data_IF_509502348714
#
_entry.id   IF_509502348714
#
_cell.length_a   1.000
_cell.length_b   1.000
_cell.length_c   1.000
_cell.angle_alpha   90.00
_cell.angle_beta   90.00
_cell.angle_gamma   90.00
#
_symmetry.space_group_name_H-M   'P 1'
#
loop_
_entity.id
_entity.type
_entity.pdbx_description
1 polymer ?
#
# COMPACT_ATOMS: atom_id res chain seq x y z
N UNK A 1 41.69 -10.97 60.34
CA UNK A 1 42.26 -11.04 59.13
C UNK A 1 41.79 -10.71 57.54
N UNK A 2 41.12 -9.53 57.58
CA UNK A 2 40.44 -9.42 56.53
C UNK A 2 40.96 -9.54 54.98
N UNK A 3 40.31 -11.31 54.08
CA UNK A 3 40.71 -11.28 52.91
C UNK A 3 40.07 -10.29 52.27
N UNK A 4 40.43 -9.42 51.56
CA UNK A 4 40.11 -8.38 50.31
C UNK A 4 40.22 -9.31 49.35
N UNK A 5 39.13 -9.48 48.75
CA UNK A 5 38.59 -10.16 47.37
C UNK A 5 39.17 -8.73 46.59
N UNK A 6 40.16 -9.51 45.81
CA UNK A 6 40.88 -8.86 44.99
C UNK A 6 40.15 -8.26 43.56
N UNK A 7 40.01 -6.94 43.48
CA UNK A 7 39.86 -5.98 42.86
C UNK A 7 39.41 -6.71 41.23
N UNK A 8 40.98 -7.26 41.07
CA UNK A 8 40.90 -7.54 39.31
C UNK A 8 40.15 -8.41 39.11
N UNK A 9 39.38 -9.66 40.01
CA UNK A 9 38.36 -10.66 39.26
C UNK A 9 36.85 -9.82 39.37
N UNK A 10 36.27 -8.98 39.99
CA UNK A 10 35.19 -8.09 39.32
C UNK A 10 35.22 -7.32 38.52
N UNK A 11 36.60 -7.11 37.40
CA UNK A 11 36.71 -6.37 36.50
C UNK A 11 36.52 -7.66 35.62
N UNK A 12 36.96 -8.89 35.65
CA UNK A 12 36.95 -9.96 34.09
C UNK A 12 35.54 -10.21 34.13
N UNK A 13 35.09 -10.57 35.54
CA UNK A 13 33.42 -10.69 35.17
C UNK A 13 32.88 -9.39 34.39
N UNK A 14 32.61 -8.18 34.14
CA UNK A 14 31.97 -7.44 34.01
C UNK A 14 32.45 -6.95 32.05
N UNK A 15 33.26 -7.09 31.89
CA UNK A 15 33.93 -7.13 30.39
C UNK A 15 33.35 -8.60 29.99
N UNK A 16 33.51 -9.81 30.63
CA UNK A 16 32.99 -11.09 29.47
C UNK A 16 31.56 -10.77 29.42
N UNK A 17 30.93 -10.12 29.82
CA UNK A 17 29.14 -9.62 29.90
C UNK A 17 28.84 -8.31 28.50
N UNK A 18 29.88 -7.57 28.43
CA UNK A 18 29.86 -7.07 27.44
C UNK A 18 30.41 -7.61 26.02
N UNK A 19 30.72 -8.57 25.88
CA UNK A 19 31.19 -9.43 24.63
C UNK A 19 29.95 -10.30 24.09
N UNK A 20 28.86 -10.53 24.82
CA UNK A 20 28.28 -11.54 24.63
C UNK A 20 26.71 -10.96 24.01
N UNK A 21 27.05 -9.44 23.67
CA UNK A 21 25.39 -8.97 23.45
C UNK A 21 25.73 -9.30 22.16
N UNK A 22 25.19 -10.55 21.21
CA UNK A 22 24.53 -10.54 20.53
C UNK A 22 23.65 -9.99 20.14
N UNK A 23 23.77 -8.95 18.63
CA UNK A 23 22.59 -8.28 18.58
C UNK A 23 21.16 -8.97 18.33
N UNK A 24 20.34 -8.85 19.21
CA UNK A 24 19.30 -9.30 18.91
C UNK A 24 18.69 -9.29 17.66
N UNK A 25 19.03 -9.89 16.91
CA UNK A 25 18.46 -10.28 15.42
C UNK A 25 17.15 -10.71 15.51
N UNK A 26 16.23 -9.42 15.87
CA UNK A 26 14.71 -9.47 15.63
C UNK A 26 15.39 -9.81 14.19
N UNK A 27 14.96 -11.18 13.57
CA UNK A 27 14.82 -11.73 12.20
C UNK A 27 13.57 -11.48 12.15
N UNK A 28 12.94 -10.32 11.58
CA UNK A 28 12.33 -10.08 10.80
C UNK A 28 12.52 -10.21 9.50
N UNK A 29 12.34 -11.32 8.80
CA UNK A 29 12.62 -12.52 7.43
C UNK A 29 11.27 -11.64 6.59
N UNK A 30 11.38 -10.37 7.11
CA UNK A 30 10.68 -9.89 5.91
C UNK A 30 11.54 -9.20 5.00
N UNK A 31 11.91 -9.62 3.87
CA UNK A 31 13.05 -8.64 2.10
C UNK A 31 11.43 -8.03 1.49
N UNK A 32 11.26 -6.58 1.74
CA UNK A 32 10.39 -5.87 1.20
C UNK A 32 11.18 -5.89 -0.09
N UNK A 33 9.82 -6.17 -1.40
CA UNK A 33 9.86 -6.01 -2.83
C UNK A 33 10.66 -4.82 -3.03
N UNK A 34 11.56 -4.99 -4.72
CA UNK A 34 12.15 -4.12 -4.99
C UNK A 34 10.50 -2.91 -5.81
N UNK A 35 10.54 -2.09 -4.99
CA UNK A 35 9.22 -1.16 -5.74
C UNK A 35 9.61 -0.06 -6.52
N UNK A 36 10.87 0.63 -6.58
CA UNK A 36 11.60 1.75 -7.24
C UNK A 36 10.56 1.84 -8.59
N UNK A 37 10.75 3.29 -8.84
CA UNK A 37 10.24 3.78 -10.13
C UNK A 37 10.70 4.62 -10.36
N UNK A 38 11.20 5.13 -11.98
CA UNK A 38 11.57 6.45 -12.07
C UNK A 38 10.59 7.39 -11.44
N UNK A 39 10.69 8.80 -11.75
CA UNK A 39 9.44 10.08 -11.67
C UNK A 39 8.48 9.50 -12.64
N UNK A 40 7.17 9.89 -12.24
CA UNK A 40 6.16 9.96 -13.19
C UNK A 40 5.98 11.39 -13.26
N UNK A 41 4.74 11.43 -14.65
CA UNK A 41 4.57 12.79 -14.94
C UNK A 41 2.69 12.69 -14.94
N UNK A 42 2.15 11.70 -14.56
CA UNK A 42 0.96 11.46 -14.23
C UNK A 42 0.06 10.72 -15.91
N UNK A 43 1.12 10.89 -17.15
CA UNK A 43 0.19 9.99 -18.07
C UNK A 43 0.43 8.64 -18.52
N UNK A 44 1.08 8.60 -17.82
CA UNK A 44 1.64 6.77 -17.53
C UNK A 44 0.46 5.97 -17.39
N UNK A 45 -0.29 4.85 -18.25
CA UNK A 45 -0.79 4.61 -18.27
C UNK A 45 -1.44 3.23 -16.80
N UNK A 46 -0.21 3.10 -15.95
CA UNK A 46 -0.25 1.92 -15.30
C UNK A 46 -0.61 2.45 -13.64
N UNK A 47 -0.81 3.67 -13.97
CA UNK A 47 -1.28 4.71 -12.71
C UNK A 47 -2.70 4.93 -12.72
N UNK A 48 -3.18 4.51 -13.83
CA UNK A 48 -4.95 4.71 -13.70
C UNK A 48 -5.71 5.68 -13.26
N UNK A 49 -5.14 7.56 -13.84
CA UNK A 49 -5.60 8.21 -13.68
C UNK A 49 -6.83 8.60 -14.82
N UNK A 50 -6.53 8.16 -15.73
CA UNK A 50 -6.89 8.12 -17.19
C UNK A 50 -8.19 9.48 -17.02
N UNK A 51 -7.07 10.19 -17.55
CA UNK A 51 -7.76 11.72 -17.80
C UNK A 51 -7.24 12.30 -19.04
N UNK A 52 -8.27 11.57 -20.13
CA UNK A 52 -8.14 12.44 -21.72
C UNK A 52 -8.05 13.68 -21.73
N UNK A 53 -6.89 13.77 -22.77
CA UNK A 53 -7.32 15.28 -23.08
C UNK A 53 -6.93 16.50 -21.75
N UNK A 54 -6.43 15.74 -20.64
CA UNK A 54 -5.69 16.63 -19.50
C UNK A 54 -4.54 17.58 -20.28
N UNK A 55 -3.83 18.42 -19.75
CA UNK A 55 -3.00 19.30 -19.88
C UNK A 55 -1.85 18.93 -18.78
N UNK A 56 -0.47 19.09 -19.13
CA UNK A 56 0.49 19.19 -17.61
C UNK A 56 0.42 19.10 -16.19
N UNK A 57 -0.59 20.39 -16.80
CA UNK A 57 -1.05 20.81 -15.42
C UNK A 57 -1.57 20.17 -14.23
N UNK A 58 -2.83 20.17 -15.14
CA UNK A 58 -3.88 19.06 -14.81
C UNK A 58 -3.46 17.74 -14.32
N UNK A 59 -2.57 17.03 -15.42
CA UNK A 59 -2.26 15.71 -14.54
C UNK A 59 -1.19 15.81 -13.71
N UNK A 60 -0.53 16.65 -13.49
CA UNK A 60 0.20 17.19 -12.08
C UNK A 60 -0.51 17.30 -10.73
N UNK A 61 -2.08 18.41 -11.21
CA UNK A 61 -3.11 18.12 -10.04
C UNK A 61 -3.21 17.08 -9.57
N UNK A 62 -3.69 16.11 -10.67
CA UNK A 62 -3.85 14.41 -10.63
C UNK A 62 -3.26 13.59 -9.83
N UNK A 63 -1.77 14.17 -10.13
CA UNK A 63 -0.73 13.29 -8.98
C UNK A 63 -1.05 13.52 -7.51
N UNK A 64 -1.23 14.83 -7.40
CA UNK A 64 -1.26 15.26 -5.77
C UNK A 64 -2.53 15.00 -5.20
N UNK A 65 -3.61 14.76 -5.72
CA UNK A 65 -4.83 14.04 -5.77
C UNK A 65 -4.96 13.12 -5.06
N UNK A 66 -4.17 12.34 -6.24
CA UNK A 66 -3.97 10.38 -6.19
C UNK A 66 -3.03 10.63 -4.82
N UNK A 67 -2.03 10.73 -4.65
CA UNK A 67 -1.00 10.88 -3.50
C UNK A 67 -1.92 11.22 -2.08
N UNK A 68 -2.57 12.49 -1.98
CA UNK A 68 -3.51 12.46 -1.35
C UNK A 68 -4.66 11.48 -0.54
N UNK A 69 -5.13 10.95 -1.68
CA UNK A 69 -5.81 9.40 -2.28
C UNK A 69 -5.31 8.60 -1.14
N UNK A 70 -4.21 8.09 -2.01
CA UNK A 70 -3.46 6.84 -1.01
C UNK A 70 -3.08 7.31 0.21
N UNK A 71 -3.00 8.49 0.85
CA UNK A 71 -2.29 8.60 2.36
C UNK A 71 -3.15 8.37 2.93
N UNK A 72 -4.61 8.59 2.46
CA UNK A 72 -6.12 8.83 3.59
C UNK A 72 -6.33 7.25 3.23
N UNK A 73 -6.15 6.26 2.24
CA UNK A 73 -6.96 5.02 2.19
C UNK A 73 -5.77 4.29 3.10
N UNK A 74 -4.14 4.77 3.15
CA UNK A 74 -3.28 4.10 4.33
C UNK A 74 -3.72 4.46 5.74
N UNK A 75 -4.10 5.58 5.50
CA UNK A 75 -4.53 6.04 7.67
C UNK A 75 -5.33 5.10 7.82
N UNK A 76 -6.76 4.92 7.44
CA UNK A 76 -7.45 3.33 7.28
C UNK A 76 -6.88 2.64 7.40
N UNK A 77 -6.14 1.57 6.34
CA UNK A 77 -6.03 0.23 5.95
C UNK A 77 -4.78 0.24 7.09
N UNK A 78 -4.35 0.80 7.24
CA UNK A 78 -2.44 0.43 8.39
C UNK A 78 -2.90 0.86 9.47
N UNK A 79 -3.70 1.55 10.05
CA UNK A 79 -4.16 1.75 12.14
C UNK A 79 -3.60 0.09 12.71
N UNK A 80 -3.56 -0.85 11.76
CA UNK A 80 -3.28 -1.88 12.71
C UNK A 80 -1.75 -2.23 13.15
N UNK A 81 -1.26 -1.57 12.84
CA UNK A 81 0.37 -0.92 13.02
C UNK A 81 0.82 0.60 13.24
N UNK A 82 0.43 1.35 14.78
CA UNK A 82 0.50 2.20 15.32
C UNK A 82 2.42 2.71 14.76
N UNK A 83 3.15 1.76 15.15
CA UNK A 83 4.35 2.17 14.27
C UNK A 83 4.77 2.52 13.15
N UNK A 84 3.86 2.24 12.22
CA UNK A 84 4.14 3.49 10.52
C UNK A 84 3.91 4.55 10.58
N UNK A 85 3.33 4.89 11.86
CA UNK A 85 2.42 6.49 11.78
C UNK A 85 1.59 6.99 10.47
N UNK A 86 1.28 6.32 10.02
CA UNK A 86 0.57 6.58 8.81
C UNK A 86 -1.08 7.43 9.04
N UNK A 87 -1.58 7.50 10.17
CA UNK A 87 -2.95 8.63 10.23
C UNK A 87 -1.84 9.68 10.87
N UNK A 88 -0.86 9.60 12.08
CA UNK A 88 -0.12 11.58 11.95
C UNK A 88 0.65 12.05 10.58
N UNK A 89 1.11 10.52 10.06
CA UNK A 89 1.60 11.34 8.68
C UNK A 89 0.44 11.83 7.76
N UNK A 90 -0.47 11.35 7.34
CA UNK A 90 -1.66 11.73 6.94
C UNK A 90 -2.03 12.96 7.41
N UNK A 91 -2.99 13.05 8.23
CA UNK A 91 -3.11 14.63 9.18
C UNK A 91 -2.34 15.87 8.80
N UNK A 92 -0.95 15.34 9.31
CA UNK A 92 0.62 16.63 9.21
C UNK A 92 0.53 16.91 7.53
N UNK A 93 0.51 15.85 6.67
CA UNK A 93 0.60 16.36 5.43
C UNK A 93 -0.52 17.17 5.44
N UNK A 94 -1.82 17.02 5.18
CA UNK A 94 -2.77 17.78 4.82
C UNK A 94 -2.24 19.04 5.51
N UNK A 95 -2.44 19.00 7.11
CA UNK A 95 -1.74 20.10 7.72
C UNK A 95 -0.93 21.60 6.92
N UNK A 96 0.13 20.99 6.65
CA UNK A 96 1.35 21.14 5.95
C UNK A 96 1.56 21.58 4.60
N UNK A 97 0.02 20.82 3.69
CA UNK A 97 -0.23 21.22 1.89
C UNK A 97 -1.38 21.70 1.93
N UNK A 98 -2.27 21.74 2.68
CA UNK A 98 -3.50 22.71 2.72
C UNK A 98 -4.00 23.35 1.39
N UNK A 99 -3.15 24.31 1.02
CA UNK A 99 -3.26 24.92 -0.26
C UNK A 99 -2.97 24.59 -1.05
N UNK A 100 -1.47 23.42 -1.63
CA UNK A 100 -1.19 22.70 -2.23
C UNK A 100 -2.71 21.73 -2.75
N UNK A 101 -3.06 21.05 -1.95
CA UNK A 101 -4.57 20.36 -1.86
C UNK A 101 -5.53 21.18 -2.63
N UNK A 102 -5.71 22.06 -1.76
CA UNK A 102 -7.54 23.05 -2.56
C UNK A 102 -6.69 23.07 -3.73
N UNK A 103 -5.49 24.12 -4.33
CA UNK A 103 -5.08 24.13 -5.73
C UNK A 103 -5.78 23.26 -6.49
N UNK A 104 -4.76 22.00 -6.37
CA UNK A 104 -4.67 20.77 -6.90
C UNK A 104 -6.08 19.56 -7.08
N UNK A 105 -7.13 20.23 -6.41
CA UNK A 105 -8.33 19.97 -6.22
C UNK A 105 -9.45 20.82 -7.27
N UNK A 106 -8.95 22.07 -7.05
CA UNK A 106 -9.70 22.59 -8.03
C UNK A 106 -9.75 22.67 -9.69
N UNK A 107 -8.21 22.34 -9.77
CA UNK A 107 -7.46 22.15 -11.18
C UNK A 107 -7.97 20.81 -11.49
N UNK A 108 -7.95 19.67 -10.79
CA UNK A 108 -8.99 18.35 -11.29
C UNK A 108 -10.11 18.67 -11.25
N UNK A 109 -11.06 19.17 -10.61
CA UNK A 109 -12.26 19.85 -10.86
C UNK A 109 -12.54 20.48 -12.05
N UNK A 110 -12.19 21.49 -12.00
CA UNK A 110 -11.82 22.21 -13.64
C UNK A 110 -11.25 21.45 -14.71
N UNK A 111 -11.03 20.45 -14.53
CA UNK A 111 -10.02 19.62 -16.09
C UNK A 111 -12.12 19.02 -16.64
N UNK A 112 -12.46 18.29 -15.22
CA UNK A 112 -13.92 17.96 -15.58
C UNK A 112 -15.07 18.73 -16.26
N UNK A 113 -15.18 20.04 -15.61
CA UNK A 113 -15.97 21.24 -15.74
C UNK A 113 -15.27 21.41 -17.44
N UNK A 114 -14.16 21.23 -18.02
CA UNK A 114 -13.45 21.97 -19.33
C UNK A 114 -14.04 20.36 -20.06
N UNK A 115 -13.98 19.23 -19.83
CA UNK A 115 -14.05 18.87 -20.91
C UNK A 115 -15.27 17.35 -20.97
N UNK A 116 -15.80 17.41 -19.75
CA UNK A 116 -17.73 16.68 -19.90
C UNK A 116 -18.49 18.07 -19.61
N UNK A 117 -18.22 18.90 -19.06
CA UNK A 117 -19.16 20.38 -18.99
C UNK A 117 -19.08 20.73 -17.84
N UNK A 118 -19.59 22.05 -17.44
CA UNK A 118 -19.72 23.28 -16.20
C UNK A 118 -21.19 22.53 -15.62
N UNK A 119 -21.01 23.17 -14.48
CA UNK A 119 -22.06 22.65 -13.47
C UNK A 119 -22.08 21.06 -12.66
N UNK A 120 -23.24 21.11 -12.41
CA UNK A 120 -23.65 19.57 -11.85
C UNK A 120 -22.94 18.39 -12.46
N UNK A 121 -23.02 18.26 -14.21
CA UNK A 121 -22.70 17.21 -15.32
C UNK A 121 -20.84 17.09 -14.89
N UNK A 122 -19.98 18.25 -14.67
CA UNK A 122 -18.80 17.93 -14.30
C UNK A 122 -18.85 17.80 -13.18
N UNK A 123 -19.27 18.35 -12.31
CA UNK A 123 -19.40 17.53 -10.33
C UNK A 123 -19.81 16.31 -10.46
N UNK A 124 -20.45 15.83 -11.25
CA UNK A 124 -20.45 13.95 -10.98
C UNK A 124 -19.75 13.55 -11.95
N UNK A 125 -19.11 13.76 -12.91
CA UNK A 125 -17.81 13.44 -13.58
C UNK A 125 -16.66 13.38 -12.25
N UNK A 126 -16.40 14.20 -11.54
CA UNK A 126 -15.37 14.46 -10.92
C UNK A 126 -15.93 13.47 -9.79
N UNK A 127 -16.71 13.64 -8.82
CA UNK A 127 -17.16 12.63 -7.89
C UNK A 127 -17.29 11.24 -8.11
N UNK A 128 -17.18 10.89 -9.87
CA UNK A 128 -17.01 9.06 -10.35
C UNK A 128 -15.93 9.00 -9.84
N UNK A 129 -15.01 10.25 -10.61
CA UNK A 129 -13.31 10.02 -10.87
C UNK A 129 -12.67 9.86 -9.42
N UNK A 130 -12.99 10.74 -8.64
CA UNK A 130 -12.81 10.74 -7.03
C UNK A 130 -13.23 9.42 -6.63
N UNK A 131 -14.07 8.78 -6.18
CA UNK A 131 -14.49 7.93 -6.21
C UNK A 131 -13.75 6.58 -6.35
N UNK A 132 -13.30 6.64 -7.80
CA UNK A 132 -12.79 5.29 -8.16
C UNK A 132 -10.79 5.94 -7.67
N UNK A 133 -10.65 6.81 -7.62
CA UNK A 133 -9.14 7.21 -6.95
C UNK A 133 -8.93 6.48 -6.05
N UNK A 134 -9.79 6.33 -4.48
CA UNK A 134 -9.56 6.16 -3.70
C UNK A 134 -9.87 4.70 -3.79
N UNK A 135 -10.93 3.72 -4.13
CA UNK A 135 -10.72 2.26 -4.53
C UNK A 135 -10.00 2.16 -5.13
N UNK A 136 -9.14 2.07 -5.91
CA UNK A 136 -7.84 2.14 -6.30
C UNK A 136 -6.64 1.70 -5.91
N UNK A 137 -6.68 2.64 -4.32
CA UNK A 137 -5.80 2.22 -3.63
C UNK A 137 -6.03 1.42 -2.32
N UNK A 138 -7.51 0.34 -2.30
CA UNK A 138 -7.85 -0.34 -1.59
C UNK A 138 -7.29 -1.80 -1.78
N UNK A 139 -6.53 -1.86 -0.91
CA UNK A 139 -5.65 -3.85 -1.54
C UNK A 139 -5.63 -4.42 0.00
N UNK A 140 -5.88 -5.61 0.35
CA UNK A 140 -6.32 -6.81 1.15
C UNK A 140 -5.12 -7.43 0.77
N UNK A 141 -4.76 -7.65 -0.16
CA UNK A 141 -3.55 -8.68 -0.52
C UNK A 141 -2.51 -8.29 -0.72
N UNK A 142 -2.39 -6.81 -0.83
CA UNK A 142 -0.77 -6.45 -0.87
C UNK A 142 -0.56 -5.21 0.12
N UNK A 143 -1.78 -5.79 1.14
CA UNK A 143 -1.92 -4.54 2.80
C UNK A 143 -0.39 -4.11 3.03
N UNK A 144 0.57 -5.68 3.73
CA UNK A 144 1.78 -5.42 4.20
C UNK A 144 2.64 -4.34 3.13
N UNK A 145 2.63 -4.46 1.96
CA UNK A 145 3.90 -3.74 0.94
C UNK A 145 3.34 -2.47 0.88
N UNK A 146 2.01 -2.62 0.61
CA UNK A 146 1.49 -0.87 0.22
C UNK A 146 1.58 0.47 1.87
N UNK A 147 1.44 -1.11 3.37
CA UNK A 147 1.29 0.00 4.17
C UNK A 147 3.10 0.35 5.02
N UNK A 148 3.72 -0.68 4.18
CA UNK A 148 5.91 0.07 4.67
C UNK A 148 5.87 1.01 3.72
N UNK A 149 5.22 0.67 2.42
CA UNK A 149 5.58 2.16 1.41
C UNK A 149 5.07 3.57 1.48
N UNK A 150 3.63 3.31 2.27
CA UNK A 150 2.90 4.74 2.72
C UNK A 150 3.81 5.30 3.71
N UNK A 151 3.93 4.52 4.85
CA UNK A 151 4.84 4.62 6.02
C UNK A 151 5.98 5.55 5.83
N UNK A 152 6.69 5.44 4.40
CA UNK A 152 7.57 5.92 3.44
C UNK A 152 7.22 7.37 3.54
N UNK A 153 6.60 7.59 2.34
CA UNK A 153 5.91 8.26 1.21
C UNK A 153 5.47 9.08 2.62
N UNK A 154 4.14 9.09 3.38
CA UNK A 154 3.86 9.34 3.91
C UNK A 154 4.73 10.96 5.11
N UNK A 155 5.77 9.74 5.56
CA UNK A 155 7.11 10.32 6.24
C UNK A 155 7.82 11.48 5.17
N UNK A 156 7.85 11.40 3.67
CA UNK A 156 8.57 11.99 2.71
C UNK A 156 7.37 13.55 2.76
N UNK A 157 6.26 13.37 2.37
CA UNK A 157 4.83 14.32 2.43
C UNK A 157 5.59 15.37 3.68
N UNK A 158 5.70 14.85 4.93
CA UNK A 158 5.60 15.48 6.07
C UNK A 158 6.73 16.72 5.58
N UNK A 159 8.02 16.19 5.74
CA UNK A 159 9.10 16.92 5.56
C UNK A 159 9.25 17.44 4.06
N UNK A 160 8.63 17.52 3.04
CA UNK A 160 8.66 17.88 1.75
C UNK A 160 8.10 19.90 2.21
N UNK A 161 9.16 20.53 1.60
CA UNK A 161 8.71 22.23 1.17
C UNK A 161 7.03 22.22 0.99
N UNK A 162 6.58 23.44 1.85
CA UNK A 162 5.12 24.23 1.37
C UNK A 162 5.80 24.47 -0.09
N UNK A 163 4.78 23.83 -0.92
CA UNK A 163 4.75 24.04 -2.90
C UNK A 163 5.74 22.84 -3.53
N UNK A 164 5.70 22.08 -2.57
CA UNK A 164 6.63 20.83 -3.50
C UNK A 164 6.14 19.10 -3.54
N UNK A 165 4.75 19.81 -2.96
CA UNK A 165 4.18 18.20 -2.35
C UNK A 165 4.21 17.43 -3.96
N UNK A 166 3.79 17.99 -5.35
CA UNK A 166 3.87 17.55 -6.56
C UNK A 166 5.18 16.55 -6.76
N UNK A 167 6.45 17.17 -5.93
CA UNK A 167 7.29 16.42 -6.23
C UNK A 167 7.57 15.50 -5.79
N UNK A 168 7.01 15.03 -4.40
CA UNK A 168 6.65 13.66 -3.55
C UNK A 168 6.04 12.75 -4.51
N UNK A 169 4.64 13.23 -5.44
CA UNK A 169 3.83 12.63 -5.92
C UNK A 169 4.48 12.18 -7.36
N UNK A 170 5.44 13.00 -7.23
CA UNK A 170 6.03 12.37 -9.04
C UNK A 170 7.22 11.17 -9.02
N UNK A 171 7.72 11.82 -7.66
CA UNK A 171 9.15 11.04 -7.25
C UNK A 171 8.40 9.28 -7.04
N UNK A 172 6.91 9.18 -6.34
CA UNK A 172 6.75 8.12 -5.43
C UNK A 172 5.51 7.18 -6.06
N UNK A 173 4.62 8.25 -6.99
CA UNK A 173 3.48 7.66 -7.49
C UNK A 173 3.80 6.09 -8.01
N UNK A 174 4.88 5.97 -8.46
CA UNK A 174 4.95 4.57 -9.46
C UNK A 174 5.18 3.79 -8.44
N UNK A 175 6.18 3.86 -7.28
CA UNK A 175 6.14 3.01 -6.15
C UNK A 175 4.88 2.50 -5.11
N UNK A 176 4.24 3.54 -5.03
CA UNK A 176 2.90 3.26 -4.91
C UNK A 176 2.20 2.25 -5.53
N UNK A 177 1.94 2.74 -6.73
CA UNK A 177 1.22 1.76 -7.75
C UNK A 177 2.22 0.49 -7.53
N UNK A 178 3.19 0.46 -7.63
CA UNK A 178 3.51 -1.40 -7.36
C UNK A 178 3.36 -1.72 -5.92
N UNK A 179 3.10 -0.92 -5.18
CA UNK A 179 3.02 -1.40 -3.56
C UNK A 179 1.29 -2.14 -3.80
N UNK A 180 0.80 -1.89 -4.73
CA UNK A 180 -0.78 -2.50 -4.45
C UNK A 180 -0.77 -3.91 -5.20
N UNK A 181 0.70 -4.29 -5.82
CA UNK A 181 0.23 -5.90 -6.50
C UNK A 181 0.72 -6.82 -5.03
N UNK A 182 0.32 -7.47 -4.56
CA UNK A 182 0.65 -8.76 -4.04
C UNK A 182 1.85 -9.12 -4.44
N UNK A 183 3.42 -9.07 -3.60
CA UNK A 183 4.84 -9.56 -3.88
C UNK A 183 4.68 -10.67 -2.61
N UNK A 184 5.10 -12.15 -3.20
CA UNK A 184 5.58 -12.81 -2.32
C UNK A 184 6.59 -12.11 -1.42
N UNK A 185 7.02 -12.78 -0.12
CA UNK A 185 8.06 -12.28 1.08
C UNK A 185 9.49 -13.13 0.26
N UNK A 186 10.26 -12.16 -0.06
CA UNK A 186 11.36 -12.67 -1.17
C UNK A 186 12.25 -13.97 0.10
N UNK A 187 12.08 -14.24 0.84
CA UNK A 187 12.85 -15.05 1.35
C UNK A 187 11.96 -16.31 1.83
N UNK A 188 10.74 -16.59 1.93
CA UNK A 188 9.86 -17.80 1.88
C UNK A 188 8.81 -17.14 0.61
N UNK A 189 8.96 -18.61 0.10
CA UNK A 189 7.81 -19.01 -1.40
C UNK A 189 6.98 -18.98 -0.31
N UNK A 190 5.45 -17.42 -0.60
CA UNK A 190 4.42 -17.78 0.35
C UNK A 190 3.20 -18.93 -0.39
N UNK A 191 3.14 -20.21 0.88
CA UNK A 191 2.54 -21.21 0.14
C UNK A 191 1.00 -20.77 -0.13
N UNK A 192 0.33 -19.35 0.22
CA UNK A 192 -0.89 -19.01 0.11
C UNK A 192 -1.10 -18.51 -1.37
N UNK A 193 0.01 -18.49 -1.78
CA UNK A 193 -0.29 -17.99 -3.50
C UNK A 193 -0.12 -19.03 -4.46
N UNK A 194 0.17 -20.27 -4.05
CA UNK A 194 0.05 -21.21 -4.96
C UNK A 194 -0.76 -22.19 -4.69
N UNK A 195 -2.04 -22.12 -3.87
CA UNK A 195 -3.19 -23.21 -3.63
C UNK A 195 -4.08 -23.06 -4.50
N UNK A 196 -4.55 -23.74 -5.80
CA UNK A 196 -5.17 -24.02 -6.58
C UNK A 196 -6.74 -24.99 -6.04
N UNK A 197 -7.73 -24.23 -5.38
CA UNK A 197 -8.54 -25.05 -4.78
C UNK A 197 -9.16 -25.62 -6.05
N UNK A 198 -9.58 -26.88 -5.72
CA UNK A 198 -10.02 -28.17 -7.09
C UNK A 198 -11.38 -27.46 -6.42
N UNK A 199 -11.88 -26.56 -7.58
CA UNK A 199 -13.97 -26.86 -7.39
C UNK A 199 -14.75 -27.49 -7.50
N UNK A 200 -15.85 -27.61 -7.07
CA UNK A 200 -16.71 -28.81 -7.73
C UNK A 200 -17.66 -28.17 -9.11
N UNK A 201 -18.25 -29.27 -9.46
CA UNK A 201 -18.68 -28.33 -10.97
C UNK A 201 -19.76 -27.82 -11.10
N UNK A 202 -19.84 -26.63 -11.40
CA UNK A 202 -21.01 -25.81 -11.38
C UNK A 202 -22.05 -25.70 -12.34
N UNK A 203 -21.87 -26.80 -13.02
CA UNK A 203 -22.66 -26.95 -14.42
C UNK A 203 -24.11 -27.65 -13.84
N UNK A 204 -25.26 -27.38 -14.70
CA UNK A 204 -26.27 -27.45 -14.22
C UNK A 204 -26.70 -29.30 -14.48
N UNK A 205 -25.79 -30.10 -14.70
CA UNK A 205 -26.06 -31.68 -14.24
C UNK A 205 -25.10 -31.99 -13.06
N UNK A 206 -24.87 -31.10 -12.15
CA UNK A 206 -24.12 -31.44 -11.04
C UNK A 206 -25.62 -30.96 -9.59
N UNK A 207 -26.38 -29.48 -10.64
CA UNK A 207 -27.16 -29.27 -9.17
C UNK A 207 -28.62 -29.84 -9.84
N UNK A 208 -28.95 -29.93 -9.05
CA UNK A 208 -31.03 -30.27 -8.94
C UNK A 208 -31.53 -28.92 -8.12
N UNK A 209 -32.20 -28.00 -8.92
CA UNK A 209 -32.48 -27.20 -8.18
C UNK A 209 -30.93 -26.36 -7.01
N UNK A 210 -31.19 -26.04 -5.88
CA UNK A 210 -30.11 -25.80 -4.94
C UNK A 210 -29.43 -27.00 -4.36
N UNK A 211 -29.68 -27.89 -4.43
CA UNK A 211 -29.11 -29.01 -3.95
C UNK A 211 -27.83 -29.99 -4.61
N UNK A 212 -26.71 -29.65 -4.23
CA UNK A 212 -25.80 -30.06 -5.04
C UNK A 212 -25.84 -31.85 -5.08
N UNK A 213 -25.57 -32.55 -6.32
CA UNK A 213 -25.78 -34.11 -6.08
C UNK A 213 -24.36 -34.21 -5.77
N UNK A 214 -24.77 -35.62 -5.04
CA UNK A 214 -24.09 -36.43 -4.35
C UNK A 214 -22.54 -36.94 -5.03
N UNK A 215 -23.13 -37.39 -5.78
CA UNK A 215 -22.13 -38.16 -6.98
C UNK A 215 -21.10 -37.01 -8.04
N UNK A 216 -21.57 -35.92 -7.50
CA UNK A 216 -20.39 -34.79 -8.21
C UNK A 216 -19.66 -34.44 -6.34
N UNK A 217 -20.60 -34.38 -5.96
CA UNK A 217 -19.92 -34.67 -4.50
C UNK A 217 -18.78 -35.25 -4.15
N UNK A 218 -18.90 -36.95 -4.32
CA UNK A 218 -17.79 -37.43 -4.15
C UNK A 218 -16.85 -37.30 -5.34
N UNK A 219 -17.06 -37.40 -6.46
CA UNK A 219 -15.61 -37.11 -7.60
C UNK A 219 -15.47 -36.13 -7.51
N UNK A 220 -15.85 -34.24 -6.82
CA UNK A 220 -14.98 -33.32 -6.15
C UNK A 220 -14.12 -33.83 -5.23
N UNK A 221 -14.54 -34.46 -4.32
CA UNK A 221 -14.11 -34.58 -2.98
C UNK A 221 -12.79 -35.46 -3.74
N UNK A 222 -12.46 -36.89 -4.55
CA UNK A 222 -11.94 -37.12 -4.75
C UNK A 222 -10.52 -36.49 -5.86
N UNK A 223 -11.09 -35.59 -6.72
CA UNK A 223 -10.17 -34.79 -7.20
C UNK A 223 -9.65 -34.21 -6.62
N UNK A 224 -9.84 -33.46 -5.31
CA UNK A 224 -9.60 -32.42 -4.05
C UNK A 224 -8.25 -33.33 -3.37
N UNK A 225 -8.85 -34.59 -3.00
CA UNK A 225 -7.71 -35.42 -2.29
C UNK A 225 -6.66 -35.98 -2.98
N UNK A 226 -6.85 -35.88 -3.92
CA UNK A 226 -5.80 -36.44 -5.26
C UNK A 226 -4.89 -35.31 -5.61
N UNK A 227 -5.16 -33.92 -5.47
CA UNK A 227 -4.53 -32.70 -6.41
C UNK A 227 -3.23 -31.87 -5.19
N UNK A 228 -2.90 -32.55 -3.83
CA UNK A 228 -2.30 -31.82 -3.05
C UNK A 228 -0.74 -32.21 -3.44
#
# INVERSE_FOLDING_TARGET
MKKFLSLPLMAAAVAAMALSSAPARAQFYFAEPDLSSPPVTGAEPQLAMNLPGATPDELRAALVWHLRAALNVAALQCDFAPSLLTVSNYNASIAHHDDELAKSLATVTGYFHRTVGKGRTGDRAFDVYNTKTYSLYSTVHAQRDFCNEMSKVGREAIFAPRGSLHVVAQNRMGEIRKSLVPTGEQYFTNPAYGFTATLPDFGKKCWKKDNFQANCAKAWEQRASSGG
#
